data_IF_969594854741
#
_entry.id   IF_969594854741
#
_cell.length_a   1.000
_cell.length_b   1.000
_cell.length_c   1.000
_cell.angle_alpha   90.00
_cell.angle_beta   90.00
_cell.angle_gamma   90.00
#
_symmetry.space_group_name_H-M   'P 1'
#
loop_
_entity.id
_entity.type
_entity.pdbx_description
1 polymer ?
#
# COMPACT_ATOMS: atom_id res chain seq x y z
N UNK A 1 7.74 9.83 7.00
CA UNK A 1 6.82 10.10 5.52
C UNK A 1 6.91 8.32 4.78
N UNK A 2 6.19 7.84 4.64
CA UNK A 2 6.03 6.44 4.58
C UNK A 2 6.70 6.18 2.63
N UNK A 3 7.42 5.66 2.16
CA UNK A 3 7.74 4.85 0.92
C UNK A 3 7.53 3.68 0.24
N UNK A 4 6.23 3.60 -0.41
CA UNK A 4 6.16 2.00 -0.68
C UNK A 4 7.29 2.11 -1.95
N UNK A 5 8.10 1.21 -1.47
CA UNK A 5 8.85 0.24 -2.10
C UNK A 5 8.72 -0.83 -3.09
N UNK A 6 8.36 -0.95 -4.11
CA UNK A 6 8.21 -2.41 -4.72
C UNK A 6 8.83 -2.95 -5.30
N UNK A 7 9.36 -4.00 -4.68
CA UNK A 7 10.32 -5.21 -5.43
C UNK A 7 9.45 -6.22 -6.08
N UNK A 8 9.47 -6.32 -6.92
CA UNK A 8 9.15 -7.17 -8.02
C UNK A 8 9.94 -7.72 -8.53
N UNK A 9 10.38 -8.95 -8.81
CA UNK A 9 11.01 -9.66 -10.01
C UNK A 9 10.23 -8.51 -11.19
N UNK A 10 10.60 -8.16 -11.80
CA UNK A 10 10.27 -6.84 -12.73
C UNK A 10 9.66 -7.14 -13.72
N UNK A 11 8.17 -6.86 -13.80
CA UNK A 11 7.74 -7.18 -15.05
C UNK A 11 8.19 -5.88 -15.92
N UNK A 12 9.00 -6.37 -17.27
CA UNK A 12 9.28 -5.90 -17.97
C UNK A 12 8.56 -4.31 -18.21
N UNK A 13 9.38 -3.34 -17.85
CA UNK A 13 8.89 -1.64 -18.06
C UNK A 13 7.76 -1.33 -19.20
N UNK A 14 6.19 -1.64 -19.29
CA UNK A 14 5.43 -1.15 -20.16
C UNK A 14 5.52 -0.21 -20.23
N UNK A 15 5.72 0.33 -21.50
CA UNK A 15 5.48 1.80 -22.04
C UNK A 15 3.90 2.39 -21.44
N UNK A 16 4.00 3.71 -21.24
CA UNK A 16 2.64 4.10 -20.86
C UNK A 16 1.32 4.10 -21.91
N UNK A 17 1.62 4.11 -23.30
CA UNK A 17 1.15 3.41 -24.72
C UNK A 17 0.36 2.23 -24.20
N UNK A 18 0.84 0.69 -23.78
CA UNK A 18 0.86 -0.37 -23.55
C UNK A 18 0.43 -0.45 -22.37
N UNK A 19 -0.06 -0.15 -21.17
CA UNK A 19 -0.74 0.38 -20.24
C UNK A 19 -2.22 0.71 -19.99
N UNK A 20 -2.52 1.68 -21.37
CA UNK A 20 -3.49 2.59 -21.42
C UNK A 20 -4.40 1.44 -22.61
N UNK A 21 -3.59 0.62 -23.43
CA UNK A 21 -4.45 -0.15 -24.12
C UNK A 21 -5.26 -1.54 -23.27
N UNK A 22 -5.14 -1.63 -22.34
CA UNK A 22 -5.54 -3.00 -21.61
C UNK A 22 -6.58 -2.78 -20.60
N UNK A 23 -6.59 -1.13 -19.94
CA UNK A 23 -7.64 -1.47 -19.10
C UNK A 23 -9.24 -0.66 -20.03
N UNK A 24 -10.05 -1.57 -19.55
CA UNK A 24 -11.54 -0.53 -20.29
C UNK A 24 -11.87 0.51 -19.43
N UNK A 25 -12.42 1.41 -20.34
CA UNK A 25 -13.33 2.44 -19.74
C UNK A 25 -13.91 1.99 -18.35
N UNK A 26 -14.63 0.54 -18.45
CA UNK A 26 -15.56 0.29 -17.45
C UNK A 26 -14.50 -0.31 -16.05
N UNK A 27 -13.49 -0.32 -16.11
CA UNK A 27 -12.59 -0.42 -14.50
C UNK A 27 -12.15 0.37 -14.09
N UNK A 28 -11.79 1.45 -15.24
CA UNK A 28 -11.44 2.64 -14.54
C UNK A 28 -12.61 3.51 -14.20
N UNK A 29 -14.04 3.50 -14.41
CA UNK A 29 -14.73 4.02 -13.58
C UNK A 29 -15.21 3.13 -12.49
N UNK A 30 -15.37 1.71 -12.50
CA UNK A 30 -15.15 0.89 -11.25
C UNK A 30 -13.65 1.32 -9.97
N UNK A 31 -12.96 1.06 -10.62
CA UNK A 31 -11.84 1.78 -9.41
C UNK A 31 -12.47 3.20 -8.71
N UNK A 32 -12.68 3.88 -9.68
CA UNK A 32 -12.99 5.43 -9.10
C UNK A 32 -14.15 5.63 -7.73
N UNK A 33 -15.41 4.68 -8.40
CA UNK A 33 -16.41 4.75 -7.79
C UNK A 33 -16.51 3.65 -5.97
N UNK A 34 -15.13 2.86 -6.41
CA UNK A 34 -14.25 2.24 -4.98
C UNK A 34 -13.96 3.73 -4.20
N UNK A 35 -12.95 3.96 -5.24
CA UNK A 35 -12.23 5.24 -4.10
C UNK A 35 -13.14 5.93 -3.54
N UNK A 36 -14.27 6.30 -4.10
CA UNK A 36 -15.20 7.49 -3.67
C UNK A 36 -16.09 6.91 -2.44
N UNK A 37 -16.70 5.53 -2.32
CA UNK A 37 -17.09 4.51 -1.45
C UNK A 37 -16.65 4.42 -0.14
N UNK A 38 -15.05 4.53 -0.49
CA UNK A 38 -14.39 3.97 0.52
C UNK A 38 -13.43 5.37 0.91
N UNK A 39 -13.64 6.33 0.49
CA UNK A 39 -13.18 7.91 0.94
C UNK A 39 -13.50 8.44 2.37
N UNK A 40 -13.94 8.36 3.00
CA UNK A 40 -14.44 8.74 4.46
C UNK A 40 -13.54 7.40 5.58
N UNK A 41 -13.55 6.51 4.66
CA UNK A 41 -12.80 5.61 5.62
C UNK A 41 -11.06 5.15 5.73
N UNK A 42 -10.57 5.73 4.21
CA UNK A 42 -9.22 6.31 3.59
C UNK A 42 -8.79 7.55 4.50
N UNK A 43 -10.21 8.10 4.37
CA UNK A 43 -9.55 9.56 5.16
C UNK A 43 -9.02 9.64 6.80
N UNK A 44 -10.39 8.53 7.32
CA UNK A 44 -10.47 8.13 8.83
C UNK A 44 -9.04 7.92 9.31
N UNK A 45 -8.26 7.19 7.91
CA UNK A 45 -6.98 6.05 8.49
C UNK A 45 -5.95 7.23 8.48
N UNK A 46 -5.98 8.04 7.50
CA UNK A 46 -4.54 8.73 7.07
C UNK A 46 -5.08 9.70 8.08
N UNK A 47 -6.09 10.39 8.71
CA UNK A 47 -5.99 11.09 9.94
C UNK A 47 -5.84 11.08 11.36
N UNK A 48 -5.84 9.36 11.85
CA UNK A 48 -5.47 8.66 12.60
C UNK A 48 -4.08 9.01 12.91
N UNK A 49 -3.30 8.31 11.45
CA UNK A 49 -1.76 8.86 11.81
C UNK A 49 -1.29 10.13 11.70
N UNK A 50 -1.76 11.22 10.95
CA UNK A 50 -1.44 12.14 11.13
C UNK A 50 -1.78 12.76 12.43
N UNK A 51 -2.90 12.60 13.39
CA UNK A 51 -2.96 13.07 14.99
C UNK A 51 -2.02 12.38 15.91
N UNK A 52 -1.64 11.60 15.52
CA UNK A 52 -0.94 10.69 16.28
C UNK A 52 0.68 10.40 15.82
N UNK A 53 1.03 11.89 15.76
CA UNK A 53 2.80 11.87 14.93
C UNK A 53 3.73 11.28 15.93
N UNK A 54 4.55 10.54 15.17
CA UNK A 54 5.69 9.47 15.57
C UNK A 54 6.99 10.28 15.33
N UNK A 55 8.31 9.40 15.86
CA UNK A 55 9.46 9.82 15.58
C UNK A 55 9.94 8.34 14.29
N UNK A 56 10.88 9.04 13.39
CA UNK A 56 11.27 8.16 12.75
C UNK A 56 11.94 6.99 13.25
N UNK A 57 11.63 5.73 12.42
CA UNK A 57 11.77 4.70 13.47
C UNK A 57 11.30 3.82 14.42
N UNK A 58 10.21 4.77 14.97
CA UNK A 58 9.63 4.57 15.79
C UNK A 58 7.96 4.64 15.83
N UNK A 59 7.84 4.80 14.45
CA UNK A 59 6.39 4.36 14.41
C UNK A 59 5.58 3.87 14.28
N UNK A 60 5.21 3.08 15.41
CA UNK A 60 4.42 1.66 16.01
C UNK A 60 2.71 1.85 15.53
N UNK A 61 2.58 3.09 16.11
CA UNK A 61 0.84 3.26 16.08
C UNK A 61 0.73 3.43 14.60
N UNK A 62 1.21 4.07 13.44
CA UNK A 62 1.32 3.92 11.83
C UNK A 62 1.38 2.76 11.75
N UNK A 63 2.73 1.84 11.99
CA UNK A 63 2.72 0.24 11.91
C UNK A 63 1.70 -0.38 11.99
N UNK A 64 0.85 -0.26 13.02
CA UNK A 64 0.04 -0.84 13.64
C UNK A 64 -1.29 -0.67 12.89
N UNK A 65 -2.38 0.60 12.64
CA UNK A 65 -3.11 0.87 11.80
C UNK A 65 -2.49 0.50 10.26
N UNK A 66 -1.40 1.00 9.78
CA UNK A 66 -1.21 0.13 8.12
C UNK A 66 -1.71 -1.03 8.44
N UNK A 67 -0.92 -2.45 9.29
CA UNK A 67 -1.17 -3.34 9.08
C UNK A 67 -2.70 -4.30 9.11
N UNK A 68 -2.98 -3.21 9.98
CA UNK A 68 -4.29 -4.12 10.71
C UNK A 68 -5.59 -3.72 9.50
N UNK A 69 -4.94 -2.38 8.61
CA UNK A 69 -5.99 -2.31 7.36
C UNK A 69 -5.88 -2.81 6.52
N UNK A 70 -4.23 -3.25 6.09
CA UNK A 70 -4.08 -4.04 5.08
C UNK A 70 -5.14 -5.75 5.21
N UNK A 71 -4.16 -6.37 6.29
CA UNK A 71 -5.19 -7.08 6.90
C UNK A 71 -6.34 -7.34 6.13
N UNK A 72 -7.23 -6.71 7.21
CA UNK A 72 -8.30 -6.68 6.85
C UNK A 72 -9.32 -6.48 5.43
N UNK A 73 -8.19 -6.00 4.59
CA UNK A 73 -8.29 -5.95 3.38
C UNK A 73 -7.79 -7.23 2.56
N UNK A 74 -7.61 -8.73 3.05
CA UNK A 74 -7.35 -9.44 2.31
C UNK A 74 -5.87 -9.66 1.95
N UNK A 75 -5.08 -8.50 2.49
CA UNK A 75 -3.81 -8.58 2.16
C UNK A 75 -2.87 -9.43 2.86
N UNK A 76 -1.98 -10.54 1.95
CA UNK A 76 -1.13 -11.41 3.29
C UNK A 76 0.02 -10.66 3.93
N UNK A 77 0.05 -9.83 5.00
CA UNK A 77 0.79 -8.75 5.82
C UNK A 77 1.94 -9.65 6.87
N UNK A 78 2.93 -9.71 6.45
CA UNK A 78 4.03 -10.11 7.14
C UNK A 78 4.73 -8.25 8.29
N UNK A 79 4.50 -8.06 9.38
CA UNK A 79 4.50 -7.66 10.26
C UNK A 79 5.95 -7.50 10.44
N UNK A 80 6.32 -6.49 10.47
CA UNK A 80 8.37 -6.32 11.62
C UNK A 80 9.18 -7.27 10.56
N UNK A 81 9.16 -7.30 9.24
CA UNK A 81 9.83 -7.75 8.19
C UNK A 81 11.15 -7.71 8.40
N UNK A 82 11.72 -6.06 8.57
CA UNK A 82 13.39 -5.62 8.45
C UNK A 82 13.43 -4.93 9.28
N UNK A 83 12.53 -4.61 10.28
CA UNK A 83 12.64 -3.26 11.23
C UNK A 83 11.37 -3.28 12.00
N UNK A 84 11.63 -3.12 13.34
CA UNK A 84 10.40 -2.94 14.27
C UNK A 84 9.02 -2.80 13.56
N UNK A 85 9.05 -1.69 12.64
CA UNK A 85 8.02 -0.19 11.67
C UNK A 85 8.43 -0.98 10.47
N UNK A 86 8.78 -2.04 9.85
CA UNK A 86 8.59 -2.31 8.53
C UNK A 86 7.78 -3.67 8.24
N UNK A 87 7.03 -3.44 6.86
CA UNK A 87 6.18 -4.43 7.04
C UNK A 87 5.57 -4.93 5.73
N UNK A 88 5.50 -6.06 5.15
CA UNK A 88 5.46 -6.48 3.60
C UNK A 88 3.99 -6.91 3.38
N UNK A 89 3.21 -6.40 2.45
CA UNK A 89 1.83 -6.84 2.40
C UNK A 89 1.56 -8.00 0.92
N UNK A 90 1.08 -8.81 0.53
CA UNK A 90 1.19 -9.39 -0.49
C UNK A 90 -0.58 -9.52 -0.93
N UNK A 91 -1.05 -9.17 -1.91
CA UNK A 91 -2.24 -9.35 -2.39
C UNK A 91 -2.36 -10.59 -3.62
N UNK A 92 -3.06 -11.66 -3.70
CA UNK A 92 -3.12 -12.80 -4.47
C UNK A 92 -4.45 -12.66 -5.12
N UNK A 93 -4.33 -12.16 -6.52
CA UNK A 93 -5.49 -12.20 -7.17
C UNK A 93 -5.74 -13.70 -8.39
N UNK A 94 -6.61 -13.79 -8.81
CA UNK A 94 -7.07 -15.21 -9.74
C UNK A 94 -5.88 -14.92 -10.93
N UNK A 95 -5.66 -13.66 -11.40
CA UNK A 95 -4.54 -13.43 -12.22
C UNK A 95 -3.00 -12.84 -12.04
N UNK A 96 -2.74 -13.55 -11.05
CA UNK A 96 -1.30 -13.42 -10.59
C UNK A 96 -1.05 -12.39 -8.84
N UNK A 97 0.02 -12.24 -8.19
CA UNK A 97 0.65 -11.88 -7.40
C UNK A 97 0.36 -10.80 -7.25
N UNK A 98 -0.20 -9.45 -6.67
CA UNK A 98 0.51 -8.33 -6.26
C UNK A 98 1.23 -8.07 -5.32
N UNK A 99 2.10 -7.97 -4.66
CA UNK A 99 3.20 -8.06 -4.07
C UNK A 99 3.50 -5.88 -3.39
N UNK A 100 2.84 -5.62 -2.59
CA UNK A 100 3.23 -4.18 -2.08
C UNK A 100 4.09 -4.20 -0.82
N UNK A 101 5.18 -4.20 -1.02
CA UNK A 101 6.28 -4.00 0.30
C UNK A 101 6.28 -2.17 0.67
N UNK A 102 6.11 -2.22 1.98
CA UNK A 102 5.81 -0.57 2.18
C UNK A 102 7.13 -0.84 3.43
N UNK A 103 8.70 -0.23 3.21
CA UNK A 103 9.47 -0.15 3.84
C UNK A 103 9.29 0.98 4.41
N UNK A 104 9.56 1.49 5.79
CA UNK A 104 9.61 2.63 6.63
C UNK A 104 11.16 2.48 6.66
N UNK A 105 11.53 3.12 5.53
CA UNK A 105 13.21 3.89 4.99
C UNK A 105 13.32 5.33 4.68
N UNK A 106 13.08 6.52 5.91
CA UNK A 106 13.85 7.57 5.80
C UNK A 106 15.68 7.69 5.33
N UNK A 107 15.80 7.60 4.17
CA UNK A 107 17.20 7.19 4.44
C UNK A 107 17.76 9.31 5.17
N UNK A 108 18.56 8.68 6.33
CA UNK A 108 19.22 10.02 7.05
C UNK A 108 20.15 9.85 6.00
N UNK A 109 20.37 10.77 5.03
CA UNK A 109 20.90 12.06 4.72
C UNK A 109 20.44 12.95 3.59
#
# INVERSE_FOLDING_TARGET
>A
MFRIVHFSDTPKERSKSELRSDMSETDFQLVCSIIDREKEFLNSVSQDIWKNPELAYEEFHAHDVLTDVLSSNGFLVEKHYLLPTAFKAEYSSKTGIMSVHILDKINGM
#
